data_IF_183492651879
#
_entry.id   IF_183492651879
#
_cell.length_a   1.000
_cell.length_b   1.000
_cell.length_c   1.000
_cell.angle_alpha   90.00
_cell.angle_beta   90.00
_cell.angle_gamma   90.00
#
_symmetry.space_group_name_H-M   'P 1'
#
loop_
_entity.id
_entity.type
_entity.pdbx_description
1 polymer ?
#
# COMPACT_ATOMS: atom_id res chain seq x y z
N UNK A 1 -18.35 33.33 43.24
CA UNK A 1 -17.33 32.35 42.59
C UNK A 1 -17.24 33.43 41.54
N UNK A 2 -15.97 33.83 41.44
CA UNK A 2 -15.80 34.66 40.38
C UNK A 2 -15.01 33.70 39.42
N UNK A 3 -15.16 33.45 38.35
CA UNK A 3 -14.15 32.94 37.01
C UNK A 3 -13.17 33.90 36.90
N UNK A 4 -11.85 32.89 36.71
CA UNK A 4 -10.51 33.81 36.30
C UNK A 4 -10.65 34.21 34.84
N UNK A 5 -9.68 35.49 34.52
CA UNK A 5 -9.96 35.36 33.65
C UNK A 5 -9.01 34.47 32.40
N UNK A 6 -9.49 34.45 31.61
CA UNK A 6 -9.62 33.06 30.52
C UNK A 6 -10.01 32.96 29.68
N UNK A 7 -9.48 31.99 28.60
CA UNK A 7 -10.86 31.64 27.30
C UNK A 7 -11.76 30.77 27.96
N UNK A 8 -13.03 30.34 27.33
CA UNK A 8 -13.93 29.90 27.77
C UNK A 8 -15.09 29.04 26.69
N UNK A 9 -15.29 28.20 26.60
CA UNK A 9 -16.44 27.78 25.52
C UNK A 9 -17.56 28.71 25.67
N UNK A 10 -17.94 29.40 24.04
CA UNK A 10 -19.37 30.34 24.18
C UNK A 10 -20.53 29.39 24.61
N UNK A 11 -21.39 29.89 25.33
CA UNK A 11 -22.53 29.02 25.32
C UNK A 11 -23.72 28.77 24.31
N UNK A 12 -23.47 29.82 23.02
CA UNK A 12 -24.36 29.84 22.07
C UNK A 12 -23.90 28.89 20.84
N UNK A 13 -22.24 29.45 20.99
CA UNK A 13 -21.43 28.03 19.62
C UNK A 13 -20.43 27.36 20.36
N UNK A 14 -20.68 26.04 21.01
CA UNK A 14 -19.69 24.88 21.21
C UNK A 14 -18.27 25.28 20.16
N UNK A 15 -18.11 25.62 19.04
CA UNK A 15 -17.20 25.79 18.10
C UNK A 15 -16.46 27.61 18.41
N UNK A 16 -16.49 27.88 19.07
CA UNK A 16 -15.98 29.33 20.06
C UNK A 16 -15.61 29.33 21.18
N UNK A 17 -14.60 29.77 21.36
CA UNK A 17 -14.14 30.48 22.80
C UNK A 17 -14.36 31.59 22.81
N UNK A 18 -14.39 32.23 23.52
CA UNK A 18 -14.37 33.54 23.92
C UNK A 18 -13.73 33.92 25.22
N UNK A 19 -13.35 35.14 25.43
CA UNK A 19 -12.32 35.86 26.47
C UNK A 19 -13.20 36.16 27.58
N UNK A 20 -12.92 36.01 28.68
CA UNK A 20 -14.01 36.52 30.49
C UNK A 20 -12.53 36.98 30.37
N UNK A 21 -12.88 38.34 31.46
CA UNK A 21 -11.59 39.39 32.09
C UNK A 21 -11.93 38.87 33.59
N UNK A 22 -12.56 38.55 34.18
CA UNK A 22 -12.76 37.89 35.50
C UNK A 22 -14.00 38.72 36.30
N UNK A 23 -14.52 39.84 35.61
CA UNK A 23 -16.21 40.30 35.62
C UNK A 23 -17.08 40.10 34.57
N UNK A 24 -16.65 40.57 33.21
CA UNK A 24 -17.64 39.71 32.17
C UNK A 24 -17.12 39.33 31.08
N UNK A 25 -17.85 38.72 29.95
CA UNK A 25 -17.80 38.44 28.92
C UNK A 25 -17.31 39.51 27.90
N UNK A 26 -15.70 39.41 27.12
CA UNK A 26 -15.43 40.90 26.50
C UNK A 26 -15.53 40.22 24.68
N UNK A 27 -15.66 40.99 23.83
CA UNK A 27 -15.68 40.72 22.15
C UNK A 27 -14.82 39.74 21.49
N UNK A 28 -13.95 39.70 22.32
CA UNK A 28 -12.87 38.80 21.94
C UNK A 28 -13.62 36.97 21.44
N UNK A 29 -13.63 36.60 20.38
CA UNK A 29 -14.02 34.98 20.37
C UNK A 29 -13.00 34.60 19.20
N UNK A 30 -12.42 33.39 19.33
CA UNK A 30 -11.88 32.39 17.99
C UNK A 30 -12.51 31.01 18.10
N UNK A 31 -12.31 30.76 16.80
CA UNK A 31 -12.56 29.39 16.75
C UNK A 31 -11.89 28.05 17.75
N UNK A 32 -12.61 27.37 18.15
CA UNK A 32 -11.64 26.36 18.76
C UNK A 32 -10.93 25.61 17.23
N UNK A 33 -9.64 25.96 17.55
CA UNK A 33 -8.69 25.24 16.66
C UNK A 33 -8.46 23.77 17.44
N UNK A 34 -9.75 22.84 16.42
CA UNK A 34 -9.83 21.76 16.93
C UNK A 34 -8.43 21.49 15.59
N UNK A 35 -7.20 20.81 16.13
CA UNK A 35 -5.87 20.35 15.54
C UNK A 35 -6.43 19.26 14.99
N UNK A 36 -7.13 19.06 13.86
CA UNK A 36 -7.35 17.57 13.39
C UNK A 36 -6.14 17.10 12.79
N UNK A 37 -5.70 16.11 13.24
CA UNK A 37 -4.01 15.66 12.54
C UNK A 37 -4.65 15.65 10.77
N UNK A 38 -3.83 16.71 10.35
CA UNK A 38 -3.74 16.55 8.94
C UNK A 38 -3.10 14.97 8.48
N UNK A 39 -3.55 14.23 8.19
CA UNK A 39 -2.91 12.54 7.44
C UNK A 39 -1.86 13.74 6.73
N UNK A 40 -0.33 13.31 7.34
CA UNK A 40 0.57 13.46 6.26
C UNK A 40 0.85 12.56 4.87
N UNK A 41 0.49 13.08 3.87
CA UNK A 41 0.85 11.87 2.98
C UNK A 41 2.16 11.23 3.04
N UNK A 42 2.16 9.65 3.71
CA UNK A 42 3.50 9.05 4.02
C UNK A 42 4.27 8.95 2.63
N UNK A 43 5.05 9.82 2.13
CA UNK A 43 5.77 8.95 0.84
C UNK A 43 6.12 8.03 1.41
N UNK A 44 6.32 7.15 0.18
CA UNK A 44 6.90 5.99 0.41
C UNK A 44 8.37 6.46 0.11
N UNK A 45 9.50 5.85 0.99
CA UNK A 45 10.82 5.98 0.49
C UNK A 45 11.35 5.64 -0.44
N UNK A 46 12.06 5.99 -1.43
CA UNK A 46 12.64 5.60 -2.65
C UNK A 46 13.42 4.15 -2.31
N UNK A 47 14.30 4.28 -1.36
CA UNK A 47 14.64 2.64 -1.11
C UNK A 47 13.13 1.35 -0.59
N UNK A 48 11.90 1.84 -0.46
CA UNK A 48 11.00 0.65 -0.30
C UNK A 48 10.44 0.43 -2.11
N UNK A 49 10.44 1.66 -3.20
CA UNK A 49 10.00 1.44 -4.11
C UNK A 49 11.75 0.59 -4.87
N UNK A 50 12.65 1.20 -4.88
CA UNK A 50 13.84 0.13 -5.41
C UNK A 50 13.42 -1.21 -5.31
N UNK A 51 13.57 -1.77 -3.56
CA UNK A 51 13.16 -3.04 -3.19
C UNK A 51 12.32 -3.60 -4.01
N UNK A 52 11.39 -3.24 -4.23
CA UNK A 52 10.15 -3.53 -4.75
C UNK A 52 10.23 -4.17 -6.20
N UNK A 53 11.05 -3.08 -6.65
CA UNK A 53 11.23 -3.46 -8.31
C UNK A 53 12.45 -4.54 -7.98
N UNK A 54 13.21 -4.53 -7.73
CA UNK A 54 14.79 -5.37 -7.79
C UNK A 54 14.15 -7.28 -7.28
N UNK A 55 13.00 -7.09 -6.07
CA UNK A 55 12.48 -8.16 -6.56
C UNK A 55 11.37 -8.88 -6.99
N UNK A 56 10.72 -7.78 -7.51
CA UNK A 56 9.64 -8.15 -9.02
C UNK A 56 10.91 -8.89 -10.06
N UNK A 57 11.71 -7.98 -10.40
CA UNK A 57 12.44 -8.19 -11.71
C UNK A 57 13.06 -10.09 -11.44
N UNK A 58 13.73 -10.15 -9.99
CA UNK A 58 14.19 -11.39 -9.81
C UNK A 58 13.05 -12.20 -9.27
N UNK A 59 11.90 -12.15 -9.41
CA UNK A 59 10.61 -13.40 -9.27
C UNK A 59 9.96 -13.40 -10.39
N UNK A 60 10.46 -12.66 -11.98
CA UNK A 60 9.85 -13.02 -13.02
C UNK A 60 10.93 -13.74 -14.03
N UNK A 61 12.36 -13.50 -13.74
CA UNK A 61 13.20 -13.81 -13.73
C UNK A 61 13.35 -15.66 -14.02
N UNK A 62 12.69 -15.81 -12.18
CA UNK A 62 12.82 -16.99 -11.87
C UNK A 62 11.45 -17.94 -12.22
N UNK A 63 10.19 -17.57 -12.97
CA UNK A 63 9.33 -18.04 -13.05
C UNK A 63 9.50 -17.98 -14.62
N UNK A 64 9.80 -17.16 -15.52
CA UNK A 64 10.72 -17.61 -16.57
C UNK A 64 11.58 -18.42 -17.18
N UNK A 65 12.50 -18.57 -16.44
CA UNK A 65 13.39 -20.38 -16.35
C UNK A 65 13.11 -21.19 -15.79
N UNK A 66 11.89 -21.04 -15.15
CA UNK A 66 10.88 -22.18 -14.22
C UNK A 66 10.12 -23.26 -15.73
N UNK A 67 9.43 -21.83 -16.29
CA UNK A 67 8.66 -22.08 -17.23
C UNK A 67 9.11 -23.12 -18.40
N UNK A 68 10.36 -22.43 -18.82
CA UNK A 68 11.38 -22.75 -19.97
C UNK A 68 11.91 -24.39 -19.57
N UNK A 69 12.35 -24.54 -18.46
CA UNK A 69 12.25 -25.63 -18.22
C UNK A 69 11.72 -26.51 -18.09
N UNK A 70 10.58 -26.41 -17.18
CA UNK A 70 8.86 -27.39 -18.03
C UNK A 70 8.63 -27.30 -19.39
N UNK A 71 9.05 -26.93 -20.18
CA UNK A 71 8.27 -26.73 -21.69
C UNK A 71 9.68 -27.53 -21.82
N UNK A 72 10.82 -27.81 -22.02
CA UNK A 72 12.47 -28.32 -22.28
C UNK A 72 11.76 -30.16 -21.72
N UNK A 73 11.44 -30.13 -20.26
CA UNK A 73 11.46 -31.15 -19.83
C UNK A 73 10.03 -32.27 -20.58
N UNK A 74 9.00 -31.47 -20.88
CA UNK A 74 7.80 -31.64 -21.54
C UNK A 74 7.73 -31.93 -23.31
N UNK A 75 9.07 -31.47 -23.31
CA UNK A 75 9.77 -31.58 -25.12
C UNK A 75 10.56 -33.23 -25.50
N UNK A 76 11.33 -32.77 -23.87
CA UNK A 76 12.03 -33.99 -24.12
C UNK A 76 11.19 -35.14 -23.83
N UNK A 77 10.29 -35.41 -22.69
CA UNK A 77 9.76 -36.54 -22.67
C UNK A 77 8.52 -37.04 -24.02
N UNK A 78 8.00 -36.21 -24.72
CA UNK A 78 7.25 -36.02 -26.50
C UNK A 78 8.33 -36.93 -27.17
N UNK A 79 9.50 -36.38 -27.04
CA UNK A 79 9.94 -37.01 -28.19
C UNK A 79 10.94 -38.12 -27.68
N UNK A 80 10.95 -38.62 -26.42
CA UNK A 80 11.35 -40.14 -26.40
C UNK A 80 9.80 -40.82 -26.17
N UNK A 81 9.05 -40.64 -26.29
CA UNK A 81 7.59 -40.81 -26.07
C UNK A 81 7.51 -41.85 -27.94
N UNK A 82 7.72 -40.31 -28.66
CA UNK A 82 7.78 -40.69 -29.72
C UNK A 82 8.90 -41.74 -30.56
N UNK A 83 9.98 -41.77 -29.83
CA UNK A 83 11.12 -42.87 -30.16
C UNK A 83 10.60 -44.33 -30.00
N UNK A 84 10.25 -44.26 -28.70
CA UNK A 84 9.57 -46.06 -28.19
C UNK A 84 8.72 -46.01 -28.92
N UNK A 85 7.66 -45.09 -29.64
CA UNK A 85 6.04 -45.86 -30.28
C UNK A 85 7.02 -45.94 -31.69
N UNK A 86 7.86 -45.75 -32.65
CA UNK A 86 8.33 -45.94 -33.55
C UNK A 86 9.21 -46.60 -33.67
N UNK A 87 9.67 -47.09 -32.76
CA UNK A 87 10.55 -48.33 -32.08
C UNK A 87 9.62 -49.58 -32.05
N UNK A 88 8.40 -49.75 -31.70
CA UNK A 88 7.82 -51.00 -31.30
C UNK A 88 7.15 -51.06 -33.04
N UNK A 89 7.08 -50.30 -33.65
CA UNK A 89 6.69 -50.68 -34.90
C UNK A 89 6.57 -49.78 -36.18
N UNK A 90 7.89 -49.82 -36.93
CA UNK A 90 7.43 -48.74 -37.37
C UNK A 90 7.28 -48.92 -38.74
N UNK A 91 5.95 -49.87 -39.14
CA UNK A 91 5.42 -49.32 -40.49
C UNK A 91 4.16 -48.05 -40.78
N UNK A 92 4.30 -47.17 -39.73
CA UNK A 92 3.37 -46.49 -39.08
C UNK A 92 3.80 -44.88 -39.41
N UNK A 93 5.05 -44.83 -39.28
CA UNK A 93 6.16 -43.72 -39.29
C UNK A 93 5.93 -42.94 -40.51
N UNK A 94 5.77 -42.47 -41.12
CA UNK A 94 6.22 -42.00 -42.90
C UNK A 94 5.07 -40.44 -42.70
#
# INVERSE_FOLDING_TARGET
MTHQPGWYPDPYDPRLVRWFDGQQWTQHSRAVQTSVPSPSPRKLSTVSIVLIVVGAILLLCVIVAMILGVVALVAFFANIAQGVVCGESPHYCT
#
